data_IF_603530000970
#
_entry.id   IF_603530000970
#
_cell.length_a   1.000
_cell.length_b   1.000
_cell.length_c   1.000
_cell.angle_alpha   90.00
_cell.angle_beta   90.00
_cell.angle_gamma   90.00
#
_symmetry.space_group_name_H-M   'P 1'
#
loop_
_entity.id
_entity.type
_entity.pdbx_description
1 polymer ?
#
# COMPACT_ATOMS: atom_id res chain seq x y z
N UNK A 1 -4.75 -0.43 30.25
CA UNK A 1 -4.35 -0.03 29.40
C UNK A 1 -3.71 -0.80 28.16
N UNK A 2 -3.55 -1.98 28.10
CA UNK A 2 -3.04 -2.87 27.52
C UNK A 2 -3.96 -3.38 26.40
N UNK A 3 -5.04 -3.66 27.25
CA UNK A 3 -6.49 -3.71 26.58
C UNK A 3 -6.64 -2.73 25.44
N UNK A 4 -7.12 -1.67 25.51
CA UNK A 4 -7.61 -0.76 24.36
C UNK A 4 -6.54 -1.00 22.94
N UNK A 5 -5.10 -0.78 22.88
CA UNK A 5 -4.03 -1.25 21.90
C UNK A 5 -4.73 -2.50 21.45
N UNK A 6 -4.55 -3.60 22.37
CA UNK A 6 -5.11 -4.69 21.77
C UNK A 6 -6.39 -4.79 21.09
N UNK A 7 -7.28 -4.24 21.67
CA UNK A 7 -8.76 -4.22 21.08
C UNK A 7 -8.90 -3.41 19.36
N UNK A 8 -8.03 -2.31 19.72
CA UNK A 8 -8.17 -1.31 18.45
C UNK A 8 -6.97 -2.59 17.29
N UNK A 9 -6.12 -3.06 17.45
CA UNK A 9 -5.04 -3.81 17.01
C UNK A 9 -6.07 -4.94 16.28
N UNK A 10 -6.39 -5.36 17.16
CA UNK A 10 -7.44 -6.34 16.73
C UNK A 10 -8.90 -6.30 15.87
N UNK A 11 -9.41 -4.85 16.16
CA UNK A 11 -10.57 -4.10 15.12
C UNK A 11 -9.98 -3.62 13.84
N UNK A 12 -8.76 -3.60 13.64
CA UNK A 12 -7.95 -3.19 12.47
C UNK A 12 -7.64 -4.26 11.87
N UNK A 13 -7.19 -5.28 12.08
CA UNK A 13 -6.54 -6.78 11.42
C UNK A 13 -8.18 -7.28 10.91
N UNK A 14 -9.11 -7.36 11.56
CA UNK A 14 -10.06 -7.35 10.79
C UNK A 14 -10.84 -6.87 10.21
N UNK A 15 -10.50 -5.42 10.11
CA UNK A 15 -10.89 -4.90 9.17
C UNK A 15 -9.98 -4.95 7.57
N UNK A 16 -8.90 -5.51 8.39
CA UNK A 16 -7.62 -5.78 6.99
C UNK A 16 -8.20 -6.76 6.48
N UNK A 17 -8.39 -7.93 6.65
CA UNK A 17 -9.32 -9.26 6.54
C UNK A 17 -10.64 -8.82 5.61
N UNK A 18 -11.08 -8.11 6.09
CA UNK A 18 -12.27 -7.53 5.27
C UNK A 18 -12.07 -6.97 3.65
N UNK A 19 -11.12 -6.23 4.21
CA UNK A 19 -10.64 -5.67 3.02
C UNK A 19 -10.04 -6.55 1.68
N UNK A 20 -9.19 -7.23 2.25
CA UNK A 20 -8.23 -8.39 1.59
C UNK A 20 -9.69 -9.13 0.99
N UNK A 21 -10.37 -10.03 1.27
CA UNK A 21 -11.61 -10.65 0.94
C UNK A 21 -12.43 -10.37 -0.10
N UNK A 22 -12.68 -8.52 0.06
CA UNK A 22 -13.64 -7.93 -1.04
C UNK A 22 -12.56 -7.76 -2.46
N UNK A 23 -11.42 -7.56 -1.99
CA UNK A 23 -10.79 -7.46 -3.02
C UNK A 23 -10.47 -8.98 -3.74
N UNK A 24 -9.95 -9.63 -3.15
CA UNK A 24 -10.63 -11.14 -3.35
C UNK A 24 -11.43 -11.39 -4.64
N UNK A 25 -12.94 -11.05 -4.21
CA UNK A 25 -14.07 -10.59 -4.57
C UNK A 25 -14.04 -10.18 -6.35
N UNK A 26 -13.54 -9.37 -5.95
CA UNK A 26 -13.38 -8.11 -6.99
C UNK A 26 -12.50 -8.87 -8.21
N UNK A 27 -11.43 -9.40 -7.83
CA UNK A 27 -10.81 -9.94 -8.58
C UNK A 27 -11.65 -11.77 -8.94
N UNK A 28 -12.10 -12.05 -8.86
CA UNK A 28 -13.28 -12.92 -8.68
C UNK A 28 -12.20 -14.12 -8.21
N UNK A 29 -11.95 -14.18 -7.61
CA UNK A 29 -10.97 -15.61 -6.81
C UNK A 29 -11.97 -16.77 -6.29
N UNK A 30 -11.91 -17.54 -6.56
CA UNK A 30 -12.21 -19.42 -5.75
C UNK A 30 -12.56 -19.44 -4.62
N UNK A 31 -11.09 -18.75 -4.20
CA UNK A 31 -11.32 -19.03 -2.24
C UNK A 31 -11.03 -17.32 -2.21
N UNK A 32 -12.33 -17.06 -1.20
CA UNK A 32 -12.25 -15.25 -0.58
C UNK A 32 -11.15 -14.88 0.21
N UNK A 33 -10.88 -15.91 1.10
CA UNK A 33 -9.97 -15.94 1.78
C UNK A 33 -8.08 -15.98 1.62
N UNK A 34 -7.94 -15.98 -0.07
CA UNK A 34 -6.79 -16.53 -0.58
C UNK A 34 -5.75 -15.45 0.72
N UNK A 35 -5.91 -13.85 0.45
CA UNK A 35 -5.22 -12.88 1.02
C UNK A 35 -5.35 -12.78 2.58
N UNK A 36 -6.58 -12.86 3.39
CA UNK A 36 -6.69 -12.81 4.84
C UNK A 36 -6.18 -13.71 5.32
N UNK A 37 -6.43 -15.13 4.88
CA UNK A 37 -5.81 -16.09 5.34
C UNK A 37 -4.16 -15.91 6.03
N UNK A 38 -3.93 -15.08 5.24
CA UNK A 38 -2.08 -14.70 5.82
C UNK A 38 -1.76 -13.92 7.35
N UNK A 39 -2.55 -13.37 6.63
CA UNK A 39 -2.99 -12.45 7.88
C UNK A 39 -3.27 -12.92 9.26
N UNK A 40 -4.53 -13.86 9.26
CA UNK A 40 -4.96 -14.86 10.81
C UNK A 40 -4.40 -15.99 10.65
N UNK A 41 -3.50 -16.03 10.27
CA UNK A 41 -2.40 -17.43 10.39
C UNK A 41 -1.42 -16.87 11.90
N UNK A 42 -1.09 -17.59 12.78
CA UNK A 42 -0.93 -17.67 14.07
C UNK A 42 0.99 -17.57 14.07
N UNK A 43 1.74 -17.39 12.54
CA UNK A 43 2.74 -17.31 12.21
C UNK A 43 2.87 -16.05 11.89
N UNK A 44 2.08 -15.33 11.64
CA UNK A 44 2.15 -14.60 10.91
C UNK A 44 2.83 -12.90 11.79
N UNK A 45 3.38 -12.84 10.65
CA UNK A 45 4.75 -11.47 10.64
C UNK A 45 4.07 -9.93 10.71
N UNK A 46 2.88 -9.53 11.46
CA UNK A 46 1.94 -8.33 11.32
C UNK A 46 2.76 -7.63 12.49
N UNK A 47 3.01 -6.43 11.97
CA UNK A 47 3.23 -5.15 12.84
C UNK A 47 2.33 -4.02 12.99
N UNK A 48 1.95 -3.33 14.28
CA UNK A 48 2.09 -2.69 14.72
C UNK A 48 2.79 -1.13 15.48
N UNK A 49 2.90 -0.30 14.34
CA UNK A 49 3.67 1.04 14.50
C UNK A 49 3.02 2.12 15.01
N UNK A 50 3.02 2.75 16.18
CA UNK A 50 3.15 4.52 16.25
C UNK A 50 4.26 5.67 15.88
N UNK A 51 4.12 6.36 15.48
CA UNK A 51 4.37 7.31 14.95
C UNK A 51 4.33 8.79 16.02
N UNK A 52 5.14 9.40 16.19
CA UNK A 52 5.19 10.85 16.80
C UNK A 52 5.95 11.47 15.77
N UNK A 53 5.14 12.80 14.93
CA UNK A 53 6.26 13.83 14.23
C UNK A 53 5.76 14.97 15.09
N UNK A 54 6.83 15.39 15.94
CA UNK A 54 6.66 17.14 16.63
C UNK A 54 6.48 17.92 15.60
N UNK A 55 5.70 19.05 15.95
CA UNK A 55 5.91 20.44 15.29
C UNK A 55 7.88 20.58 15.18
N UNK A 56 7.86 21.25 13.99
CA UNK A 56 9.18 21.84 13.56
C UNK A 56 9.23 23.77 13.58
N UNK A 57 8.94 24.01 14.24
CA UNK A 57 8.85 25.94 13.95
C UNK A 57 10.07 26.15 12.88
N UNK A 58 11.26 25.73 12.62
CA UNK A 58 12.05 25.97 11.74
C UNK A 58 11.60 25.94 10.13
N UNK A 59 10.72 25.08 9.77
CA UNK A 59 10.12 25.39 8.54
C UNK A 59 9.08 26.24 8.02
N UNK A 60 8.88 27.36 9.05
CA UNK A 60 7.84 28.20 8.92
C UNK A 60 8.71 29.38 7.74
N UNK A 61 10.11 29.43 8.02
CA UNK A 61 11.05 30.30 7.45
C UNK A 61 11.47 29.04 5.61
N UNK A 62 11.06 28.30 6.04
CA UNK A 62 11.39 27.47 4.74
C UNK A 62 10.39 26.87 3.63
N UNK A 63 9.33 27.17 4.32
CA UNK A 63 8.13 26.56 3.38
C UNK A 63 7.88 27.59 2.04
N UNK A 64 8.10 29.27 2.70
CA UNK A 64 7.95 30.30 1.33
C UNK A 64 8.80 29.46 0.35
N UNK A 65 9.97 28.87 1.06
CA UNK A 65 10.89 28.29 0.22
C UNK A 65 10.98 27.39 -1.14
N UNK A 66 9.79 26.63 -1.17
CA UNK A 66 10.12 24.81 -1.12
C UNK A 66 10.03 24.04 -0.69
N UNK A 67 10.91 24.49 0.58
CA UNK A 67 12.33 23.38 1.28
C UNK A 67 10.48 22.19 2.35
N UNK A 68 10.76 21.36 2.27
CA UNK A 68 9.45 20.37 3.03
C UNK A 68 10.14 19.83 3.51
N UNK A 69 10.57 19.88 5.07
CA UNK A 69 11.34 18.67 5.67
C UNK A 69 10.66 17.25 5.95
N UNK A 70 11.09 16.54 5.69
CA UNK A 70 10.77 14.84 5.43
C UNK A 70 10.81 14.29 6.98
N UNK A 71 9.57 14.26 7.67
CA UNK A 71 9.19 13.63 8.86
C UNK A 71 9.59 11.69 8.77
N UNK A 72 9.04 11.21 7.58
CA UNK A 72 9.44 10.13 7.46
C UNK A 72 9.61 10.14 5.99
N UNK A 73 10.84 9.40 5.22
CA UNK A 73 11.53 9.10 4.02
C UNK A 73 10.28 8.74 3.02
N UNK A 74 10.26 8.42 1.73
CA UNK A 74 9.89 7.81 0.80
C UNK A 74 9.76 6.53 0.79
N UNK A 75 9.06 5.77 0.51
CA UNK A 75 8.77 4.21 0.88
C UNK A 75 7.46 3.69 -0.01
N UNK A 76 7.93 2.68 -0.05
CA UNK A 76 6.68 1.66 -0.31
C UNK A 76 6.73 0.52 1.10
N UNK A 77 5.76 0.06 0.87
CA UNK A 77 5.41 -0.64 2.21
C UNK A 77 5.53 -2.30 1.73
N UNK A 78 6.34 -3.45 2.43
CA UNK A 78 6.74 -4.37 2.12
C UNK A 78 5.83 -5.48 2.27
N UNK A 79 5.16 -5.48 3.25
CA UNK A 79 3.95 -6.44 3.72
C UNK A 79 3.01 -6.26 2.69
N UNK A 80 1.88 -7.25 2.91
CA UNK A 80 0.41 -7.42 1.74
C UNK A 80 0.11 -6.27 2.14
N UNK A 81 -0.31 -5.53 2.95
CA UNK A 81 -1.78 -4.19 3.40
C UNK A 81 -0.58 -3.53 4.50
N UNK A 82 -1.48 -1.86 4.33
CA UNK A 82 -1.28 -1.20 5.67
C UNK A 82 -2.11 -0.60 5.80
N UNK A 83 -2.69 -0.22 7.35
CA UNK A 83 -4.07 0.26 7.43
C UNK A 83 -3.97 1.10 8.05
N UNK A 84 -3.93 2.92 8.32
CA UNK A 84 -3.61 4.14 8.78
C UNK A 84 -4.48 4.62 8.98
N UNK A 85 -4.23 5.09 10.68
CA UNK A 85 -5.12 6.32 10.78
C UNK A 85 -4.16 7.72 11.76
N UNK A 86 -4.71 8.82 11.28
CA UNK A 86 -3.77 9.92 12.26
C UNK A 86 -4.98 10.23 12.93
N UNK A 87 -4.04 11.04 13.89
CA UNK A 87 -5.18 12.53 14.15
C UNK A 87 -5.24 13.76 13.08
N UNK A 88 -5.83 14.45 13.19
CA UNK A 88 -6.59 15.55 12.15
C UNK A 88 -5.23 16.72 11.73
N UNK A 89 -3.91 16.26 11.60
CA UNK A 89 -2.76 16.91 11.15
C UNK A 89 -1.74 16.56 9.92
N UNK A 90 -2.02 17.58 8.89
CA UNK A 90 -1.47 16.55 7.60
C UNK A 90 -0.10 16.71 7.63
N UNK A 91 0.57 15.62 6.55
CA UNK A 91 1.83 15.60 6.38
C UNK A 91 2.12 14.08 5.43
N UNK A 92 0.90 13.06 5.16
CA UNK A 92 1.21 12.40 4.23
C UNK A 92 0.82 12.61 2.79
N UNK A 93 2.09 12.31 2.06
CA UNK A 93 1.68 12.62 0.86
C UNK A 93 2.16 10.88 -0.21
N UNK A 94 1.27 11.07 -1.23
CA UNK A 94 2.02 10.16 -2.08
C UNK A 94 1.98 10.26 -3.35
N UNK A 95 2.90 9.61 -3.76
CA UNK A 95 3.63 9.70 -5.46
C UNK A 95 2.49 9.07 -6.36
N UNK A 96 1.99 9.70 -7.20
CA UNK A 96 1.33 10.07 -8.67
C UNK A 96 2.18 8.67 -9.63
N UNK A 97 1.83 8.54 -10.65
CA UNK A 97 2.08 7.61 -11.78
C UNK A 97 3.21 8.27 -12.40
N UNK A 98 3.24 9.74 -12.68
CA UNK A 98 3.93 10.58 -13.55
C UNK A 98 5.02 11.37 -12.05
N UNK A 99 5.30 10.92 -10.89
CA UNK A 99 6.08 11.10 -9.91
C UNK A 99 6.33 12.19 -9.34
N UNK A 100 4.98 13.15 -9.36
CA UNK A 100 4.41 14.19 -8.35
C UNK A 100 4.11 13.66 -7.08
N UNK A 101 4.14 14.64 -6.46
CA UNK A 101 3.89 14.21 -4.92
C UNK A 101 2.34 14.79 -4.57
N UNK A 102 1.51 13.91 -4.22
CA UNK A 102 0.06 14.53 -3.88
C UNK A 102 -0.02 14.58 -2.08
N UNK A 103 -0.72 15.36 -1.53
CA UNK A 103 -0.39 15.33 0.08
C UNK A 103 -1.98 15.44 -0.10
N UNK A 104 -2.31 13.91 0.95
CA UNK A 104 -3.69 13.42 1.27
C UNK A 104 -4.30 14.12 2.68
N UNK A 105 -5.60 14.81 2.40
CA UNK A 105 -5.89 15.91 3.31
C UNK A 105 -6.20 14.87 4.38
N UNK A 106 -5.97 15.19 5.45
CA UNK A 106 -6.28 14.70 7.02
C UNK A 106 -7.37 14.03 7.42
N UNK A 107 -7.94 13.14 7.53
CA UNK A 107 -9.12 12.61 8.08
C UNK A 107 -9.04 11.79 9.56
N UNK A 108 -9.42 12.23 10.59
CA UNK A 108 -8.93 11.60 12.12
C UNK A 108 -10.18 10.13 12.12
N UNK A 109 -11.54 10.62 11.04
CA UNK A 109 -12.60 9.82 11.30
C UNK A 109 -12.60 8.51 10.32
N UNK A 110 -11.73 8.35 9.39
CA UNK A 110 -11.02 7.40 8.50
C UNK A 110 -9.89 6.80 8.47
N UNK A 111 -9.85 5.60 7.58
CA UNK A 111 -8.69 4.77 7.40
C UNK A 111 -7.84 4.93 6.34
N UNK A 112 -6.68 5.31 5.94
CA UNK A 112 -5.95 4.94 5.01
C UNK A 112 -5.75 3.86 5.01
N UNK A 113 -5.96 3.07 3.45
CA UNK A 113 -5.32 1.60 3.33
C UNK A 113 -4.01 1.89 1.77
N UNK A 114 -2.79 1.19 2.45
CA UNK A 114 -2.12 1.31 1.33
C UNK A 114 -1.76 -0.47 0.69
N UNK A 115 -1.72 -0.46 -0.65
CA UNK A 115 -1.81 -1.87 -1.42
C UNK A 115 -0.11 -1.46 -0.68
N UNK A 116 0.41 -3.03 0.08
CA UNK A 116 2.07 -3.46 -0.21
C UNK A 116 2.53 -4.20 -1.37
N UNK A 117 4.59 -4.61 -1.02
CA UNK A 117 4.69 -4.96 -2.13
C UNK A 117 4.51 -6.35 -2.31
N UNK A 118 4.22 -7.01 -1.62
CA UNK A 118 3.63 -8.43 -1.32
C UNK A 118 2.04 -8.76 -1.88
N UNK A 119 1.29 -8.21 -1.58
CA UNK A 119 0.08 -7.99 -2.79
C UNK A 119 0.26 -7.44 -3.99
N UNK A 120 1.20 -6.58 -4.37
CA UNK A 120 1.67 -6.13 -5.46
C UNK A 120 1.85 -7.52 -6.20
N UNK A 121 3.17 -8.14 -5.88
CA UNK A 121 3.04 -9.18 -6.20
C UNK A 121 2.52 -10.82 -6.64
N UNK A 122 1.55 -10.83 -5.37
CA UNK A 122 0.67 -11.97 -5.57
C UNK A 122 -0.39 -11.46 -6.70
N UNK A 123 -0.61 -10.88 -7.38
CA UNK A 123 -1.75 -9.90 -8.07
C UNK A 123 -0.86 -10.14 -9.22
N UNK A 124 0.30 -10.61 -9.46
CA UNK A 124 1.19 -9.92 -10.64
C UNK A 124 1.25 -8.11 -11.23
N UNK A 125 1.25 -7.74 -10.17
CA UNK A 125 1.23 -6.16 -10.42
C UNK A 125 -0.18 -5.57 -11.22
N UNK A 126 -1.16 -6.23 -10.88
CA UNK A 126 -2.92 -5.53 -11.24
C UNK A 126 -2.80 -4.24 -9.61
N UNK A 127 -2.63 -4.59 -8.77
CA UNK A 127 -2.31 -3.53 -7.32
C UNK A 127 -1.22 -3.25 -8.05
N UNK A 128 -1.01 -1.86 -7.63
CA UNK A 128 0.33 -1.46 -7.35
C UNK A 128 0.58 -0.60 -6.25
N UNK A 129 1.83 -0.49 -5.74
CA UNK A 129 2.44 -0.75 -4.28
C UNK A 129 2.18 0.94 -4.55
N UNK A 130 2.08 1.71 -3.37
CA UNK A 130 1.78 3.23 -3.35
C UNK A 130 3.19 3.61 -2.54
N UNK A 131 3.82 4.44 -3.21
CA UNK A 131 4.89 5.15 -2.88
C UNK A 131 4.19 6.39 -2.19
N UNK A 132 4.63 6.25 -0.53
CA UNK A 132 4.16 7.51 0.06
C UNK A 132 5.50 7.80 1.02
N UNK A 133 5.36 9.19 1.89
CA UNK A 133 6.11 9.35 2.60
C UNK A 133 5.06 10.47 3.34
N UNK A 134 5.75 11.32 4.79
CA UNK A 134 5.67 12.02 5.58
C UNK A 134 6.44 13.07 5.15
N UNK A 135 5.83 14.52 5.33
CA UNK A 135 6.06 15.64 5.70
C UNK A 135 6.14 16.37 7.22
N UNK A 136 6.74 16.98 7.70
CA UNK A 136 6.83 17.62 8.53
C UNK A 136 6.03 18.34 8.91
N UNK A 137 5.05 19.36 10.13
CA UNK A 137 4.12 20.35 10.58
C UNK A 137 4.83 21.24 10.90
N UNK A 138 5.08 22.42 10.43
CA UNK A 138 5.12 23.61 11.30
C UNK A 138 4.72 23.88 12.70
N UNK A 139 3.41 23.74 12.92
CA UNK A 139 2.54 24.06 13.60
C UNK A 139 1.87 23.38 14.81
N UNK A 140 1.79 22.00 14.01
CA UNK A 140 1.36 20.85 14.78
C UNK A 140 1.68 19.64 14.87
N UNK A 141 1.63 19.05 16.32
CA UNK A 141 2.28 17.31 15.99
C UNK A 141 1.20 16.94 15.24
N UNK A 142 1.72 15.48 14.36
CA UNK A 142 0.75 14.28 14.11
C UNK A 142 1.88 13.20 14.81
N UNK A 143 0.06 12.40 15.37
CA UNK A 143 0.20 11.24 15.23
C UNK A 143 -0.04 10.00 14.58
N UNK A 144 0.48 9.13 14.14
CA UNK A 144 -0.30 8.33 12.95
C UNK A 144 -0.14 7.07 14.13
N UNK A 145 -1.19 5.86 13.66
CA UNK A 145 -1.10 4.27 13.81
C UNK A 145 -1.10 3.51 12.90
N UNK A 146 -0.52 2.65 12.45
CA UNK A 146 -0.16 1.62 11.26
C UNK A 146 -0.33 0.54 11.41
N UNK A 147 -0.97 -0.55 11.24
CA UNK A 147 -1.06 -1.71 10.98
C UNK A 147 -0.27 -2.29 9.61
N UNK A 148 0.20 -2.93 9.60
CA UNK A 148 0.91 -4.07 8.60
C UNK A 148 0.65 -5.30 8.24
N UNK A 149 0.21 -5.55 7.94
CA UNK A 149 -0.59 -7.14 7.28
C UNK A 149 0.41 -7.83 6.76
N UNK A 150 1.17 -8.32 7.47
CA UNK A 150 2.43 -9.22 6.97
C UNK A 150 2.17 -11.10 7.12
N UNK A 151 2.28 -11.75 6.50
CA UNK A 151 2.38 -13.08 5.89
C UNK A 151 3.16 -13.89 6.99
N UNK A 152 2.90 -14.93 7.44
CA UNK A 152 4.44 -16.19 8.34
C UNK A 152 5.62 -16.01 7.31
N UNK A 153 6.46 -15.67 8.03
CA UNK A 153 8.34 -15.54 7.39
C UNK A 153 8.16 -16.77 6.16
N UNK A 154 7.99 -18.05 6.09
CA UNK A 154 8.11 -19.19 5.69
C UNK A 154 6.82 -19.05 4.37
N UNK A 155 6.04 -18.13 3.71
CA UNK A 155 5.08 -17.82 2.90
C UNK A 155 6.02 -17.71 1.97
N UNK A 156 5.72 -18.63 0.97
CA UNK A 156 6.42 -18.28 -0.79
C UNK A 156 5.14 -17.21 -1.21
N UNK A 157 5.67 -16.30 -1.31
CA UNK A 157 5.42 -15.12 -2.19
C UNK A 157 5.72 -15.25 -3.87
N UNK A 158 4.48 -15.55 -4.82
CA UNK A 158 4.76 -15.48 -6.11
C UNK A 158 2.99 -14.80 -6.80
N UNK A 159 2.68 -14.68 -7.97
CA UNK A 159 2.06 -14.44 -8.30
C UNK A 159 0.89 -15.65 -8.23
N UNK A 160 -0.35 -15.18 -8.06
CA UNK A 160 -1.81 -16.23 -7.59
C UNK A 160 -1.94 -16.73 -9.20
N UNK A 161 -1.63 -18.41 -9.36
CA UNK A 161 -1.65 -19.34 -10.58
C UNK A 161 -2.97 -18.49 -11.04
N UNK A 162 -4.33 -18.60 -10.31
CA UNK A 162 -5.64 -18.08 -10.66
C UNK A 162 -5.59 -16.71 -11.14
N UNK A 163 -4.92 -16.19 -10.87
CA UNK A 163 -4.88 -14.39 -11.74
C UNK A 163 -3.97 -14.84 -12.88
N UNK A 164 -3.27 -15.91 -13.46
CA UNK A 164 -2.39 -15.71 -14.78
C UNK A 164 -3.31 -16.03 -15.64
N UNK A 165 -3.46 -14.76 -16.65
CA UNK A 165 -3.79 -15.14 -18.05
C UNK A 165 -2.99 -16.58 -18.49
N UNK A 166 -3.48 -17.52 -19.37
CA UNK A 166 -2.91 -18.72 -20.64
C UNK A 166 -1.65 -17.62 -21.27
N UNK A 167 -0.83 -18.48 -20.95
CA UNK A 167 0.53 -17.70 -21.75
C UNK A 167 1.31 -17.15 -20.83
N UNK A 168 0.61 -15.92 -19.98
CA UNK A 168 0.76 -14.37 -19.47
C UNK A 168 2.51 -14.75 -18.04
N UNK A 169 3.54 -14.12 -18.28
CA UNK A 169 4.63 -14.15 -17.82
C UNK A 169 4.41 -13.59 -16.50
N UNK A 170 5.09 -14.77 -15.45
CA UNK A 170 5.17 -14.03 -14.23
C UNK A 170 5.96 -12.42 -14.20
N UNK A 171 5.39 -11.52 -13.89
CA UNK A 171 6.83 -10.32 -13.72
C UNK A 171 7.75 -10.13 -12.35
N UNK A 172 7.71 -11.33 -11.26
CA UNK A 172 8.16 -11.20 -10.35
C UNK A 172 8.75 -12.59 -10.09
N UNK A 173 9.78 -13.05 -10.03
CA UNK A 173 10.32 -14.21 -9.41
C UNK A 173 9.77 -14.64 -7.79
N UNK A 174 9.58 -16.00 -7.56
CA UNK A 174 9.36 -16.59 -6.56
C UNK A 174 10.35 -16.38 -5.47
N UNK A 175 9.76 -16.26 -4.05
CA UNK A 175 10.73 -15.90 -2.83
C UNK A 175 9.83 -16.07 -1.89
N UNK A 176 10.82 -16.64 -0.38
CA UNK A 176 9.55 -16.54 0.56
C UNK A 176 9.74 -14.80 1.39
N UNK A 177 8.52 -14.58 2.23
CA UNK A 177 8.75 -13.69 3.11
C UNK A 177 9.90 -13.31 3.87
N UNK A 178 10.41 -14.06 4.67
CA UNK A 178 11.75 -14.06 5.52
C UNK A 178 12.64 -13.39 4.15
N UNK A 179 13.02 -13.99 3.11
CA UNK A 179 13.88 -13.25 2.26
C UNK A 179 13.63 -12.34 2.29
N UNK A 180 12.77 -11.92 1.63
CA UNK A 180 12.03 -10.43 1.52
C UNK A 180 12.47 -9.15 1.99
N UNK A 181 11.50 -9.46 3.50
CA UNK A 181 11.84 -8.89 4.68
C UNK A 181 13.13 -8.56 4.88
N UNK A 182 14.26 -9.53 5.09
CA UNK A 182 15.82 -9.60 5.58
C UNK A 182 16.45 -8.38 4.11
N UNK A 183 16.36 -8.97 2.91
CA UNK A 183 16.47 -7.42 2.12
C UNK A 183 15.83 -6.32 1.88
N UNK A 184 15.06 -6.22 2.62
CA UNK A 184 14.12 -4.60 3.15
C UNK A 184 15.25 -4.12 3.66
N UNK A 185 15.20 -4.99 4.87
CA UNK A 185 16.21 -4.06 5.82
C UNK A 185 17.99 -4.00 6.20
N UNK A 186 17.88 -4.60 4.58
CA UNK A 186 19.26 -4.11 4.04
C UNK A 186 19.59 -3.40 2.89
N UNK A 187 18.26 -2.87 3.06
CA UNK A 187 17.90 -1.74 1.91
C UNK A 187 17.68 -0.37 2.09
N UNK A 188 17.94 0.75 1.88
CA UNK A 188 18.04 2.41 1.48
C UNK A 188 16.36 2.32 1.70
N UNK A 189 15.34 3.38 2.93
CA UNK A 189 14.53 2.98 2.94
C UNK A 189 13.81 3.71 1.28
N UNK A 190 13.82 4.63 0.60
CA UNK A 190 13.37 4.86 -0.90
C UNK A 190 13.84 4.00 -2.16
N UNK A 191 15.06 2.88 -1.75
CA UNK A 191 15.23 1.85 -2.76
C UNK A 191 13.77 1.21 -2.98
N UNK A 192 13.56 0.90 -4.30
CA UNK A 192 12.77 0.04 -5.37
C UNK A 192 13.15 -1.59 -5.02
N UNK A 193 12.40 -1.92 -4.04
CA UNK A 193 12.63 -3.24 -3.00
C UNK A 193 12.61 -4.39 -4.00
N UNK A 194 11.19 -4.12 -5.14
CA UNK A 194 10.60 -5.22 -5.70
C UNK A 194 11.83 -5.08 -6.93
N UNK A 195 12.57 -3.59 -7.53
CA UNK A 195 13.61 -4.24 -8.82
C UNK A 195 14.36 -4.94 -9.07
N UNK A 196 14.22 -6.17 -7.61
CA UNK A 196 15.89 -7.15 -7.54
C UNK A 196 14.79 -7.85 -8.04
N UNK A 197 13.73 -8.28 -7.75
CA UNK A 197 12.69 -9.58 -7.83
C UNK A 197 11.74 -9.41 -9.15
N UNK A 198 12.22 -8.58 -9.74
CA UNK A 198 11.49 -8.65 -11.24
C UNK A 198 12.12 -9.49 -12.17
N UNK A 199 11.39 -10.00 -12.64
CA UNK A 199 12.32 -11.30 -13.89
C UNK A 199 12.61 -10.39 -14.93
N UNK A 200 14.12 -10.57 -14.99
CA UNK A 200 15.17 -10.44 -16.28
C UNK A 200 14.18 -10.78 -17.25
N UNK A 201 13.73 -11.58 -17.45
CA UNK A 201 12.65 -12.22 -19.09
C UNK A 201 11.66 -10.83 -19.62
N UNK A 202 11.60 -9.74 -19.21
CA UNK A 202 11.10 -8.62 -19.75
C UNK A 202 11.99 -8.43 -20.21
N UNK A 203 12.87 -8.47 -21.43
CA UNK A 203 13.39 -7.61 -22.89
C UNK A 203 12.10 -6.73 -23.21
N UNK A 204 11.96 -5.68 -22.07
CA UNK A 204 11.24 -4.29 -22.93
C UNK A 204 12.63 -3.52 -23.80
N UNK A 205 12.38 -3.82 -24.68
CA UNK A 205 12.79 -3.63 -26.23
C UNK A 205 12.83 -1.83 -25.82
N UNK A 206 13.79 -1.12 -25.16
CA UNK A 206 14.04 0.42 -25.48
C UNK A 206 13.70 0.32 -26.35
N UNK A 207 12.90 0.72 -27.38
CA UNK A 207 12.66 1.46 -29.27
C UNK A 207 13.50 2.36 -28.44
N UNK A 208 14.52 2.97 -28.90
CA UNK A 208 14.46 4.26 -29.12
C UNK A 208 13.89 4.78 -30.20
N UNK A 209 13.50 5.97 -29.64
CA UNK A 209 12.80 6.87 -30.36
C UNK A 209 13.43 7.23 -31.83
N UNK A 210 13.60 6.89 -32.67
CA UNK A 210 14.08 7.98 -33.49
C UNK A 210 12.62 7.75 -34.69
N UNK A 211 12.08 8.89 -35.10
CA UNK A 211 11.25 9.33 -35.77
C UNK A 211 10.72 8.70 -37.17
N UNK A 212 9.64 8.53 -37.64
CA UNK A 212 9.21 7.86 -38.79
C UNK A 212 9.05 6.63 -38.82
N UNK A 213 8.20 5.68 -38.83
CA UNK A 213 7.35 5.51 -40.01
C UNK A 213 5.72 4.84 -39.65
N UNK A 214 4.50 5.09 -39.90
CA UNK A 214 3.46 4.25 -39.74
C UNK A 214 3.18 3.22 -40.14
N UNK A 215 3.00 2.23 -38.55
CA UNK A 215 1.70 1.02 -39.26
C UNK A 215 0.89 0.75 -37.89
N UNK A 216 -0.52 0.91 -38.24
CA UNK A 216 -1.07 0.90 -36.37
C UNK A 216 -1.28 -0.19 -36.41
N UNK A 217 -1.13 -0.94 -35.16
CA UNK A 217 -1.72 -1.50 -34.38
C UNK A 217 -1.75 -1.54 -32.94
N UNK A 218 -2.71 -0.54 -32.47
CA UNK A 218 -3.42 0.06 -31.16
C UNK A 218 -3.85 -1.32 -30.33
N UNK A 219 -2.95 -2.26 -29.76
CA UNK A 219 -3.42 -2.61 -28.64
C UNK A 219 -3.74 -1.88 -27.66
N UNK A 220 -4.33 -1.17 -27.27
CA UNK A 220 -5.36 -0.58 -26.02
C UNK A 220 -5.20 -1.12 -25.22
N UNK A 221 -4.83 -1.20 -24.02
CA UNK A 221 -4.76 -1.92 -22.91
C UNK A 221 -5.84 -0.55 -21.96
N UNK A 222 -7.12 -0.60 -22.28
CA UNK A 222 -8.00 0.45 -21.48
C UNK A 222 -6.99 -0.16 -20.04
N UNK A 223 -7.18 0.45 -19.02
CA UNK A 223 -7.31 0.53 -17.68
C UNK A 223 -8.68 1.17 -17.42
N UNK A 224 -8.98 0.33 -17.16
CA UNK A 224 -10.71 0.48 -16.22
C UNK A 224 -10.90 1.14 -14.76
N UNK A 225 -11.43 2.31 -14.74
CA UNK A 225 -11.00 3.01 -14.16
C UNK A 225 -12.62 2.82 -12.93
N UNK A 226 -13.09 2.00 -13.27
CA UNK A 226 -14.31 1.11 -12.23
C UNK A 226 -13.68 1.15 -10.81
N UNK A 227 -12.26 0.43 -10.75
CA UNK A 227 -11.37 0.94 -9.57
C UNK A 227 -11.39 1.95 -8.85
N UNK A 228 -11.20 2.74 -9.17
CA UNK A 228 -11.15 4.31 -8.70
C UNK A 228 -12.52 4.63 -8.00
N UNK A 229 -13.86 4.26 -8.79
CA UNK A 229 -15.18 4.65 -8.06
C UNK A 229 -15.07 3.38 -7.85
N UNK A 230 -14.61 2.29 -7.18
CA UNK A 230 -14.98 1.14 -6.39
C UNK A 230 -13.94 1.56 -5.26
N UNK A 231 -12.56 2.10 -5.04
CA UNK A 231 -12.16 1.90 -3.72
C UNK A 231 -13.28 3.30 -3.09
N UNK A 232 -13.28 4.05 -3.81
CA UNK A 232 -14.60 5.38 -3.62
C UNK A 232 -15.65 4.60 -2.78
N UNK A 233 -16.30 3.54 -3.39
CA UNK A 233 -17.69 3.07 -2.78
C UNK A 233 -17.02 2.03 -1.95
N UNK A 234 -16.24 1.59 -1.87
CA UNK A 234 -15.36 0.79 -0.85
C UNK A 234 -15.34 1.78 0.69
N UNK A 235 -14.64 2.74 0.28
CA UNK A 235 -14.82 3.75 1.14
C UNK A 235 -16.08 3.96 1.85
N UNK A 236 -16.48 4.24 1.26
CA UNK A 236 -18.29 4.71 1.32
C UNK A 236 -18.83 3.64 1.98
N UNK A 237 -18.69 2.53 1.55
CA UNK A 237 -19.89 1.46 2.17
C UNK A 237 -19.01 0.70 3.55
N UNK A 238 -17.02 1.29 3.67
CA UNK A 238 -16.82 0.98 5.24
C UNK A 238 -17.52 1.70 6.51
N UNK A 239 -17.62 3.13 5.56
CA UNK A 239 -17.67 4.36 6.25
C UNK A 239 -19.22 3.85 7.28
N UNK A 240 -20.01 3.15 6.63
CA UNK A 240 -21.57 2.58 6.90
C UNK A 240 -21.19 1.85 8.08
N UNK A 241 -20.91 0.82 7.97
CA UNK A 241 -20.44 0.09 8.49
C UNK A 241 -19.71 0.14 9.71
N UNK A 242 -18.70 0.60 9.86
CA UNK A 242 -17.76 1.17 11.32
C UNK A 242 -18.81 2.01 11.67
N UNK A 243 -19.66 2.42 11.29
CA UNK A 243 -20.63 3.67 11.88
C UNK A 243 -21.56 2.44 13.04
N UNK A 244 -21.65 1.63 12.09
CA UNK A 244 -22.73 0.70 12.88
C UNK A 244 -22.51 -0.16 14.24
N UNK A 245 -21.31 -0.60 14.21
CA UNK A 245 -20.52 -1.95 15.11
C UNK A 245 -19.80 -1.24 16.42
N UNK A 246 -19.37 0.59 16.16
CA UNK A 246 -18.30 1.13 16.99
C UNK A 246 -19.45 2.29 17.61
N UNK A 247 -20.85 2.12 17.79
CA UNK A 247 -21.49 3.13 18.76
C UNK A 247 -21.42 4.61 18.71
N UNK A 248 -20.89 4.80 17.26
CA UNK A 248 -20.39 6.36 17.23
C UNK A 248 -21.68 7.28 17.37
N UNK A 249 -22.73 7.45 18.08
CA UNK A 249 -23.32 8.60 17.92
C UNK A 249 -22.83 10.10 17.13
N UNK A 250 -23.62 10.63 16.37
CA UNK A 250 -23.49 11.96 15.74
C UNK A 250 -23.47 13.35 16.64
#
# INVERSE_FOLDING_TARGET
MASLVNDYVTAVKKMACDILELLADELKLQQRNVFSKLLMDEESDSVFRLNYYPPCPELQEHEPKGRKLIGFGEHTDPQIISVLRSNNTSGLEISLRDGSWMSVPPDSNSFFINVGDSLQVMTNGRFKSVKHRVVANSVKSRMSMIYFGGPPLSEKIAPLPSLMEREEASLYKEFTWFEYKKSAFNSRLSDNRLGRIHSATTHVRVDQYNGNTGLRSSLRVRFDWSWAWWALRCIIRLYGSIKGDLGFKS
#
